data_IF_452478338528
#
_entry.id   IF_452478338528
#
_cell.length_a   1.000
_cell.length_b   1.000
_cell.length_c   1.000
_cell.angle_alpha   90.00
_cell.angle_beta   90.00
_cell.angle_gamma   90.00
#
_symmetry.space_group_name_H-M   'P 1'
#
loop_
_entity.id
_entity.type
_entity.pdbx_description
1 polymer ?
#
# COMPACT_ATOMS: atom_id res chain seq x y z
N UNK A 1 7.52 4.69 -11.90
CA UNK A 1 6.40 4.39 -11.18
C UNK A 1 6.60 4.85 -9.71
N UNK A 2 6.17 5.56 -9.19
CA UNK A 2 7.00 6.32 -7.75
C UNK A 2 6.04 6.26 -6.80
N UNK A 3 6.81 6.07 -5.91
CA UNK A 3 6.69 5.42 -4.48
C UNK A 3 4.73 5.92 -4.00
N UNK A 4 4.69 7.01 -4.28
CA UNK A 4 3.36 7.49 -4.05
C UNK A 4 2.50 6.83 -4.93
N UNK A 5 2.45 6.55 -5.90
CA UNK A 5 1.51 5.91 -6.73
C UNK A 5 0.85 4.19 -5.97
N UNK A 6 2.07 3.48 -5.26
CA UNK A 6 1.73 2.30 -4.95
C UNK A 6 1.25 2.61 -3.08
N UNK A 7 1.32 3.48 -2.77
CA UNK A 7 0.87 4.10 -1.39
C UNK A 7 -0.80 4.58 -1.96
N UNK A 8 -1.27 5.24 -2.89
CA UNK A 8 -2.20 5.51 -3.09
C UNK A 8 -3.17 4.48 -3.57
N UNK A 9 -2.52 3.40 -4.38
CA UNK A 9 -2.97 2.18 -4.64
C UNK A 9 -3.06 1.05 -3.38
N UNK A 10 -2.44 1.54 -2.06
CA UNK A 10 -2.33 0.55 -0.95
C UNK A 10 -3.84 1.23 -0.21
N UNK A 11 -3.99 2.41 -0.44
CA UNK A 11 -5.16 3.26 0.15
C UNK A 11 -6.57 3.20 -0.71
N UNK A 12 -6.31 2.22 -1.86
CA UNK A 12 -7.62 2.25 -2.59
C UNK A 12 -8.42 0.87 -1.78
N UNK A 13 -9.92 1.52 -1.74
CA UNK A 13 -10.88 0.36 -0.66
C UNK A 13 -11.57 -0.52 -1.88
N UNK A 14 -11.12 -0.55 -3.32
CA UNK A 14 -11.95 -1.86 -4.39
C UNK A 14 -10.98 -2.30 -4.35
N UNK A 15 -9.48 -2.36 -3.96
CA UNK A 15 -8.82 -3.13 -4.05
C UNK A 15 -8.95 -4.51 -2.52
N UNK A 16 -8.75 -6.17 -3.00
CA UNK A 16 -8.63 -6.69 -1.89
C UNK A 16 -7.11 -6.83 -0.86
N UNK A 17 -7.55 -6.96 0.21
CA UNK A 17 -6.83 -6.58 1.65
C UNK A 17 -5.58 -7.04 0.87
N UNK A 18 -5.10 -8.39 0.07
CA UNK A 18 -3.76 -9.08 0.01
C UNK A 18 -3.41 -8.43 -1.03
N UNK A 19 -3.80 -7.29 -2.58
CA UNK A 19 -3.16 -6.66 -2.79
C UNK A 19 -2.40 -5.47 -2.17
N UNK A 20 -3.62 -4.92 -1.22
CA UNK A 20 -2.83 -3.64 -0.56
C UNK A 20 -1.71 -3.69 0.70
N UNK A 21 -1.90 -5.03 0.64
CA UNK A 21 -0.65 -5.55 2.09
C UNK A 21 0.69 -5.89 1.17
N UNK A 22 0.10 -6.64 -0.68
CA UNK A 22 1.41 -6.16 -1.32
C UNK A 22 1.89 -5.11 -1.76
N UNK A 23 1.13 -4.17 -2.26
CA UNK A 23 1.67 -2.65 -2.61
C UNK A 23 2.60 -2.20 -1.11
N UNK A 24 2.20 -1.96 -0.11
CA UNK A 24 2.36 -1.84 1.36
C UNK A 24 4.40 -2.64 1.34
N UNK A 25 4.12 -3.92 1.16
CA UNK A 25 5.38 -4.59 1.37
C UNK A 25 6.50 -3.88 0.09
N UNK A 26 6.12 -3.39 -0.68
CA UNK A 26 6.93 -3.43 -2.20
C UNK A 26 6.99 -1.79 -1.96
N UNK A 27 6.00 -0.63 -1.44
CA UNK A 27 6.92 0.81 -1.31
C UNK A 27 7.97 0.33 0.08
N UNK A 28 8.03 -0.76 1.50
CA UNK A 28 8.70 -0.39 2.25
C UNK A 28 9.94 -0.71 2.23
N UNK A 29 10.52 -2.06 1.54
CA UNK A 29 11.39 -2.64 0.69
C UNK A 29 12.41 -1.56 0.25
N UNK A 30 12.13 -0.74 -0.82
CA UNK A 30 13.11 0.24 -1.15
C UNK A 30 13.15 1.51 0.16
N UNK A 31 12.34 1.94 0.42
CA UNK A 31 12.69 3.40 1.61
C UNK A 31 13.09 2.55 2.67
N UNK A 32 13.49 1.27 3.17
CA UNK A 32 14.46 0.47 4.12
C UNK A 32 15.87 0.43 3.32
N UNK A 33 15.50 0.52 1.72
CA UNK A 33 17.36 0.10 1.31
C UNK A 33 17.77 1.61 1.41
N UNK A 34 17.04 2.85 1.05
CA UNK A 34 17.00 4.25 0.57
C UNK A 34 17.90 4.45 2.19
N UNK A 35 16.92 4.04 2.89
CA UNK A 35 17.30 4.59 5.01
C UNK A 35 19.07 3.71 5.15
N UNK A 36 19.04 2.74 4.20
CA UNK A 36 20.18 2.26 4.87
C UNK A 36 21.20 2.47 4.02
N UNK A 37 21.05 3.34 3.18
CA UNK A 37 22.21 4.53 2.18
C UNK A 37 22.25 5.69 2.87
N UNK A 38 21.61 6.32 2.44
CA UNK A 38 21.27 7.90 3.62
C UNK A 38 22.28 7.92 4.57
N UNK A 39 23.21 8.50 4.41
CA UNK A 39 24.30 8.70 4.70
C UNK A 39 23.73 10.25 5.72
N UNK A 40 23.07 11.16 5.20
CA UNK A 40 22.67 12.00 5.54
C UNK A 40 21.22 12.17 6.48
N UNK A 41 21.40 13.28 7.82
CA UNK A 41 21.00 13.05 8.85
C UNK A 41 18.92 13.68 8.34
N UNK A 42 18.79 14.46 7.59
CA UNK A 42 17.62 14.78 7.10
C UNK A 42 16.99 14.21 5.94
N UNK A 43 17.65 13.41 5.45
CA UNK A 43 17.07 12.19 4.38
C UNK A 43 17.09 11.51 4.97
N UNK A 44 17.62 11.16 6.37
CA UNK A 44 16.84 9.73 6.95
C UNK A 44 15.18 10.08 7.84
N UNK A 45 15.78 11.53 8.30
CA UNK A 45 14.44 11.60 9.12
C UNK A 45 13.21 11.75 8.01
N UNK A 46 13.08 12.38 6.96
CA UNK A 46 12.40 12.18 5.78
C UNK A 46 11.89 10.93 5.39
N UNK A 47 12.92 9.70 5.56
CA UNK A 47 12.19 8.98 5.81
C UNK A 47 11.87 7.52 6.44
N UNK A 48 12.31 8.28 7.85
CA UNK A 48 11.75 7.54 8.75
C UNK A 48 10.01 8.05 8.90
N UNK A 49 9.63 9.74 8.74
CA UNK A 49 8.36 10.09 8.42
C UNK A 49 7.12 9.44 7.90
N UNK A 50 8.21 8.71 6.61
CA UNK A 50 7.68 7.84 5.46
C UNK A 50 7.40 6.97 5.85
N UNK A 51 7.99 5.79 6.51
CA UNK A 51 8.00 4.56 7.14
C UNK A 51 7.40 4.47 8.05
N UNK A 52 7.15 6.03 9.21
CA UNK A 52 6.12 5.61 10.60
C UNK A 52 4.62 5.63 9.66
N UNK A 53 4.30 6.62 8.73
CA UNK A 53 3.62 6.53 8.12
C UNK A 53 2.91 5.69 7.74
N UNK A 54 3.25 5.06 7.15
CA UNK A 54 3.08 3.67 6.41
C UNK A 54 3.13 2.17 7.43
N UNK A 55 3.73 2.39 9.04
CA UNK A 55 3.28 1.80 10.22
C UNK A 55 2.17 1.93 10.43
N UNK A 56 1.81 3.08 10.67
CA UNK A 56 0.70 4.02 11.28
C UNK A 56 -0.51 3.95 10.50
N UNK A 57 -0.31 3.66 9.32
CA UNK A 57 -1.06 3.56 7.95
C UNK A 57 -2.79 2.71 8.52
N UNK A 58 -3.97 3.14 8.87
CA UNK A 58 -4.98 2.76 9.22
C UNK A 58 -5.69 2.03 7.67
N UNK A 59 -5.76 1.01 7.62
CA UNK A 59 -6.20 0.24 6.13
C UNK A 59 -7.94 0.00 6.66
N UNK A 60 -8.74 0.36 5.82
CA UNK A 60 -9.95 -0.07 5.80
C UNK A 60 -10.05 -0.78 5.44
N UNK A 61 -11.46 -1.59 6.09
CA UNK A 61 -12.11 -2.94 5.74
C UNK A 61 -12.21 -3.20 3.95
N UNK A 62 -11.19 -3.53 3.18
CA UNK A 62 -11.48 -3.86 1.90
C UNK A 62 -13.50 -3.94 1.64
N UNK A 63 -13.73 -3.16 0.61
CA UNK A 63 -15.02 -3.48 -0.44
C UNK A 63 -15.29 -4.69 -0.50
N UNK A 64 -16.23 -5.78 0.60
CA UNK A 64 -16.70 -6.98 0.20
C UNK A 64 -17.42 -6.80 -1.21
N UNK A 65 -16.55 -7.48 -2.31
CA UNK A 65 -17.33 -7.58 -3.29
C UNK A 65 -17.98 -8.89 -3.23
N UNK A 66 -19.45 -7.79 -3.01
CA UNK A 66 -20.77 -8.78 -3.50
C UNK A 66 -20.99 -9.08 -4.49
N UNK A 67 -20.63 -10.04 -5.08
CA UNK A 67 -20.94 -11.11 -6.11
C UNK A 67 -22.22 -10.63 -7.06
N UNK A 68 -21.98 -9.40 -8.35
CA UNK A 68 -23.31 -9.36 -8.65
C UNK A 68 -23.94 -11.48 -9.22
N UNK A 69 -24.63 -11.98 -8.67
CA UNK A 69 -25.11 -13.14 -9.19
C UNK A 69 -25.03 -13.30 -11.07
N UNK A 70 -24.07 -14.12 -10.92
CA UNK A 70 -24.20 -14.16 -12.51
C UNK A 70 -25.09 -15.69 -12.18
N UNK A 71 -26.63 -15.43 -12.40
CA UNK A 71 -27.16 -16.44 -12.51
C UNK A 71 -27.74 -15.78 -13.92
N UNK A 72 -27.19 -16.09 -15.24
CA UNK A 72 -28.04 -16.11 -16.57
C UNK A 72 -28.47 -17.70 -16.37
N UNK A 73 -29.32 -18.07 -16.46
CA UNK A 73 -30.33 -19.15 -16.46
C UNK A 73 -30.83 -19.03 -17.80
N UNK A 74 -29.59 -19.56 -18.85
CA UNK A 74 -30.38 -19.79 -20.21
C UNK A 74 -31.22 -21.12 -19.98
N UNK A 75 -32.39 -21.12 -19.56
CA UNK A 75 -33.85 -22.29 -20.20
C UNK A 75 -34.54 -21.37 -20.47
#
# INVERSE_FOLDING_TARGET
MTLELLLDTACDPALPWHWRTLCLDRAYRPLRVMQQQAHDLPRQRSLNVLLNRLATLRLEPSLSFNEPAQGHPYE
#
